data_IF_630519066202
#
_entry.id   IF_630519066202
#
_cell.length_a   1.000
_cell.length_b   1.000
_cell.length_c   1.000
_cell.angle_alpha   90.00
_cell.angle_beta   90.00
_cell.angle_gamma   90.00
#
_symmetry.space_group_name_H-M   'P 1'
#
loop_
_entity.id
_entity.type
_entity.pdbx_description
1 polymer ?
#
# COMPACT_ATOMS: atom_id res chain seq x y z
N UNK A 1 -31.29 79.09 -27.27
CA UNK A 1 -30.21 78.57 -25.87
C UNK A 1 -30.89 77.50 -25.66
N UNK A 2 -29.60 76.45 -26.04
CA UNK A 2 -29.95 75.35 -25.40
C UNK A 2 -28.28 75.04 -24.16
N UNK A 3 -28.68 74.84 -23.30
CA UNK A 3 -27.31 74.71 -22.27
C UNK A 3 -27.34 72.98 -22.12
N UNK A 4 -26.23 72.22 -23.07
CA UNK A 4 -25.85 70.97 -23.11
C UNK A 4 -25.08 70.60 -21.54
N UNK A 5 -25.57 69.76 -20.71
CA UNK A 5 -24.73 69.44 -19.25
C UNK A 5 -24.18 68.30 -19.89
N UNK A 6 -22.76 68.58 -19.70
CA UNK A 6 -21.99 67.48 -19.84
C UNK A 6 -21.44 66.52 -18.75
N UNK A 7 -22.11 65.08 -18.44
CA UNK A 7 -22.19 64.24 -17.39
C UNK A 7 -20.92 63.75 -17.73
N UNK A 8 -19.86 63.91 -16.85
CA UNK A 8 -18.87 62.93 -16.55
C UNK A 8 -18.81 61.86 -16.13
N UNK A 9 -19.07 60.88 -16.47
CA UNK A 9 -18.98 59.29 -15.68
C UNK A 9 -17.12 58.90 -15.40
N UNK A 10 -16.90 58.99 -14.48
CA UNK A 10 -15.40 58.49 -13.37
C UNK A 10 -15.50 57.24 -13.53
N UNK A 11 -15.38 56.63 -14.55
CA UNK A 11 -15.00 55.25 -14.00
C UNK A 11 -14.21 54.64 -13.47
N UNK A 12 -14.51 54.42 -12.01
CA UNK A 12 -13.43 53.56 -10.95
C UNK A 12 -12.75 52.57 -11.28
N UNK A 13 -12.06 51.90 -11.74
CA UNK A 13 -11.32 50.76 -12.26
C UNK A 13 -11.14 50.45 -10.57
N UNK A 14 -11.84 49.62 -9.98
CA UNK A 14 -11.54 48.58 -9.18
C UNK A 14 -10.44 47.82 -9.21
N UNK A 15 -9.13 47.78 -9.39
CA UNK A 15 -8.30 46.91 -9.14
C UNK A 15 -8.47 46.05 -8.09
N UNK A 16 -9.19 44.85 -7.93
CA UNK A 16 -9.13 44.23 -7.22
C UNK A 16 -7.78 43.32 -7.04
N UNK A 17 -6.51 43.82 -6.25
CA UNK A 17 -5.32 43.14 -6.16
C UNK A 17 -5.76 41.73 -5.15
N UNK A 18 -5.93 40.68 -5.72
CA UNK A 18 -5.47 39.44 -5.51
C UNK A 18 -4.25 39.05 -4.68
N UNK A 19 -4.47 39.69 -3.51
CA UNK A 19 -3.39 39.36 -2.71
C UNK A 19 -2.73 37.10 -2.93
N UNK A 20 -2.33 37.28 -3.75
CA UNK A 20 -1.88 35.65 -3.80
C UNK A 20 -1.08 36.20 -2.70
N UNK A 21 -0.99 35.52 -1.59
CA UNK A 21 0.23 34.85 -0.53
C UNK A 21 0.89 34.05 -1.40
N UNK A 22 2.17 34.80 -1.35
CA UNK A 22 3.39 33.39 -2.21
C UNK A 22 3.96 32.89 -1.29
N UNK A 23 3.59 31.05 -1.31
CA UNK A 23 3.98 30.19 -0.39
C UNK A 23 5.19 30.54 -0.41
N UNK A 24 6.00 30.33 1.13
CA UNK A 24 7.57 29.82 1.26
C UNK A 24 7.90 28.80 1.11
N UNK A 25 8.60 28.48 -0.22
CA UNK A 25 8.76 26.93 -0.65
C UNK A 25 10.30 26.71 -0.40
N UNK A 26 11.29 27.21 0.51
CA UNK A 26 12.26 27.20 0.90
C UNK A 26 12.35 25.86 1.96
N UNK A 27 13.08 25.05 1.66
CA UNK A 27 13.13 23.34 2.19
C UNK A 27 13.60 23.80 3.66
N UNK A 28 13.35 23.57 4.60
CA UNK A 28 13.72 23.17 5.85
C UNK A 28 13.49 22.00 6.63
N UNK A 29 14.79 21.55 7.40
CA UNK A 29 15.28 20.13 7.80
C UNK A 29 14.67 20.47 9.80
N UNK A 30 14.56 19.46 10.15
CA UNK A 30 13.78 18.87 11.04
C UNK A 30 14.03 18.22 11.82
N UNK A 31 14.72 17.87 13.09
CA UNK A 31 14.99 16.61 13.54
C UNK A 31 14.09 15.93 14.88
N UNK A 32 13.17 15.74 14.79
CA UNK A 32 12.11 14.81 15.88
C UNK A 32 12.63 13.63 16.78
N UNK A 33 12.26 13.61 17.94
CA UNK A 33 12.27 12.31 18.54
C UNK A 33 13.75 11.12 18.70
N UNK A 34 14.82 12.44 18.66
CA UNK A 34 16.16 11.59 18.48
C UNK A 34 16.76 10.35 19.24
N UNK A 35 15.85 10.01 20.47
CA UNK A 35 15.57 8.78 21.36
C UNK A 35 14.84 7.87 21.22
N UNK A 36 14.09 8.21 20.79
CA UNK A 36 12.31 7.49 20.57
C UNK A 36 12.59 6.05 20.06
N UNK A 37 12.22 5.12 19.89
CA UNK A 37 12.08 4.10 19.39
C UNK A 37 10.13 3.56 18.99
N UNK A 38 10.47 3.24 17.72
CA UNK A 38 9.09 3.30 17.40
C UNK A 38 8.48 1.34 16.50
N UNK A 39 7.32 1.18 16.80
CA UNK A 39 7.47 -0.26 16.59
C UNK A 39 5.99 -0.32 15.46
N UNK A 40 5.27 1.09 15.52
CA UNK A 40 4.12 1.51 15.00
C UNK A 40 3.89 2.67 14.07
N UNK A 41 3.72 2.43 12.45
CA UNK A 41 3.93 4.09 11.71
C UNK A 41 2.37 3.62 11.01
N UNK A 42 1.59 5.23 11.06
CA UNK A 42 0.56 5.89 10.83
C UNK A 42 0.75 7.34 9.86
N UNK A 43 0.41 7.14 8.58
CA UNK A 43 0.65 8.24 7.91
C UNK A 43 -0.49 8.70 6.87
N UNK A 44 -0.65 9.68 6.81
CA UNK A 44 -1.65 10.22 5.93
C UNK A 44 -1.66 11.65 4.84
N UNK A 45 -2.21 12.09 3.93
CA UNK A 45 -2.19 13.81 3.84
C UNK A 45 -0.13 13.30 2.47
N UNK A 46 -0.94 11.93 2.08
CA UNK A 46 0.17 11.59 0.57
C UNK A 46 1.89 12.45 0.84
N UNK A 47 1.95 12.56 2.16
CA UNK A 47 4.05 12.19 3.04
C UNK A 47 4.51 11.03 1.86
N UNK A 48 5.99 11.41 1.61
CA UNK A 48 6.88 10.54 1.36
C UNK A 48 7.38 10.01 2.47
N UNK A 49 7.46 8.76 2.83
CA UNK A 49 8.28 8.31 4.61
C UNK A 49 9.28 7.34 3.78
N UNK A 50 10.32 7.39 4.64
CA UNK A 50 11.55 6.65 4.40
C UNK A 50 11.13 5.92 5.58
N UNK A 51 11.51 4.35 5.55
CA UNK A 51 11.29 3.79 6.99
C UNK A 51 13.05 2.90 6.94
N UNK A 52 13.83 3.14 8.03
CA UNK A 52 14.80 2.77 7.93
C UNK A 52 15.45 1.78 9.13
N UNK A 53 15.50 0.13 9.09
CA UNK A 53 15.86 -0.56 9.79
C UNK A 53 17.46 0.05 10.47
N UNK A 54 17.58 0.08 11.73
CA UNK A 54 18.69 0.78 12.10
C UNK A 54 18.57 0.56 13.75
N UNK A 55 19.77 -0.29 14.26
CA UNK A 55 20.04 -0.71 15.46
C UNK A 55 21.04 0.20 16.10
N UNK A 56 21.41 1.90 15.69
CA UNK A 56 21.85 2.12 16.38
C UNK A 56 20.79 4.03 16.29
N UNK A 57 21.02 4.26 15.32
CA UNK A 57 20.03 5.84 14.85
C UNK A 57 18.45 5.28 14.82
N UNK A 58 17.95 6.17 16.00
CA UNK A 58 16.95 6.13 16.31
C UNK A 58 15.89 7.90 16.21
N UNK A 59 14.93 8.10 15.96
CA UNK A 59 14.19 9.04 15.96
C UNK A 59 13.33 9.22 14.14
N UNK A 60 13.21 10.74 13.81
CA UNK A 60 12.39 11.23 12.79
C UNK A 60 13.52 12.55 11.78
N UNK A 61 13.77 12.43 10.60
CA UNK A 61 14.82 13.26 10.33
C UNK A 61 13.48 13.92 9.04
N UNK A 62 12.77 15.56 9.20
CA UNK A 62 11.91 15.72 8.46
C UNK A 62 12.67 16.87 7.50
N UNK A 63 12.10 16.64 6.37
CA UNK A 63 12.52 17.69 5.24
C UNK A 63 11.10 17.91 4.12
N UNK A 64 10.76 19.60 4.18
CA UNK A 64 9.82 20.04 4.39
C UNK A 64 10.09 21.96 3.44
N UNK A 65 8.74 21.85 2.97
CA UNK A 65 8.58 23.33 2.70
C UNK A 65 8.42 24.17 3.85
N UNK A 66 8.75 25.45 4.03
CA UNK A 66 8.88 26.17 4.87
C UNK A 66 7.04 26.75 5.60
N UNK A 67 6.24 26.58 4.66
CA UNK A 67 4.84 27.16 4.74
C UNK A 67 4.08 25.72 5.62
N UNK A 68 4.80 24.61 5.51
CA UNK A 68 4.10 23.49 6.19
C UNK A 68 4.80 23.85 7.52
N UNK A 69 5.32 24.38 8.36
CA UNK A 69 5.30 24.33 9.47
C UNK A 69 4.63 24.14 10.67
N UNK A 70 3.65 25.36 10.43
CA UNK A 70 2.36 25.41 11.22
C UNK A 70 1.35 24.24 10.73
N UNK A 71 0.92 23.33 9.99
CA UNK A 71 0.42 22.32 9.20
C UNK A 71 0.68 20.82 10.38
N UNK A 72 2.48 21.02 10.37
CA UNK A 72 3.05 19.55 10.95
C UNK A 72 2.12 19.24 11.88
N UNK A 73 1.60 17.72 11.83
CA UNK A 73 1.59 17.09 12.71
C UNK A 73 2.32 15.79 12.63
N UNK A 74 3.25 15.74 13.34
CA UNK A 74 3.97 14.65 13.65
C UNK A 74 3.78 14.27 15.07
N UNK A 75 3.72 12.84 15.31
CA UNK A 75 3.16 13.01 16.84
C UNK A 75 3.57 11.90 17.41
N UNK A 76 4.50 11.35 18.60
CA UNK A 76 4.73 10.40 18.98
C UNK A 76 3.97 9.66 20.33
N UNK A 77 2.91 9.14 20.35
CA UNK A 77 2.43 8.55 21.13
C UNK A 77 2.64 7.05 21.77
N UNK A 78 4.11 6.94 22.45
CA UNK A 78 4.54 5.54 22.83
C UNK A 78 5.27 5.28 21.83
N UNK A 79 4.95 3.83 21.15
CA UNK A 79 5.43 2.84 20.11
C UNK A 79 5.01 3.77 19.06
N UNK A 80 3.93 4.59 18.64
CA UNK A 80 3.21 4.48 17.39
C UNK A 80 3.78 6.08 16.65
N UNK A 81 3.88 5.94 15.95
CA UNK A 81 4.20 7.41 15.15
C UNK A 81 3.12 7.67 14.32
N UNK A 82 2.40 8.76 14.38
CA UNK A 82 1.55 9.33 13.47
C UNK A 82 2.12 10.75 13.16
N UNK A 83 1.86 10.09 11.43
CA UNK A 83 2.51 11.72 10.40
C UNK A 83 1.28 11.57 9.74
N UNK A 84 1.05 13.28 9.31
CA UNK A 84 0.19 13.85 8.45
C UNK A 84 0.04 15.11 8.24
N UNK A 85 -1.07 16.22 8.71
CA UNK A 85 -1.24 17.44 8.92
C UNK A 85 -2.72 17.90 9.80
N UNK A 86 -2.34 19.30 10.59
CA UNK A 86 -3.49 19.57 11.16
C UNK A 86 -4.55 19.58 10.26
N UNK A 87 -4.84 19.81 9.22
CA UNK A 87 -6.07 19.97 8.72
C UNK A 87 -5.67 19.96 7.35
N UNK A 88 -6.71 19.43 6.20
CA UNK A 88 -6.54 19.20 4.86
C UNK A 88 -5.89 20.48 3.56
N UNK A 89 -4.96 20.03 2.90
CA UNK A 89 -4.07 20.93 2.73
C UNK A 89 -4.21 20.80 1.34
N UNK A 90 -4.73 21.78 0.48
CA UNK A 90 -4.37 21.94 -1.28
C UNK A 90 -2.39 22.17 -1.69
N UNK A 91 -2.18 21.39 -1.68
CA UNK A 91 -0.26 21.46 -1.90
C UNK A 91 0.06 21.13 -3.55
N UNK A 92 0.60 22.86 -3.56
CA UNK A 92 1.44 22.73 -4.79
C UNK A 92 2.21 21.46 -5.37
N UNK A 93 2.21 20.99 -6.62
CA UNK A 93 2.81 19.57 -6.84
C UNK A 93 4.75 19.61 -6.64
N UNK A 94 5.49 20.78 -6.12
CA UNK A 94 6.43 21.01 -6.06
C UNK A 94 6.85 21.27 -4.50
N UNK A 95 5.43 20.46 -3.81
CA UNK A 95 5.64 21.06 -2.51
C UNK A 95 6.96 19.42 -1.74
N UNK A 96 7.76 20.33 -0.94
CA UNK A 96 8.87 18.71 -0.25
C UNK A 96 7.76 18.85 1.29
N UNK A 97 8.13 17.01 0.99
CA UNK A 97 7.38 16.30 2.30
C UNK A 97 7.53 15.40 2.69
N UNK A 98 9.18 15.34 2.94
CA UNK A 98 9.99 14.20 3.09
C UNK A 98 10.26 13.57 4.66
N UNK A 99 10.14 12.75 5.22
CA UNK A 99 9.99 11.85 6.50
C UNK A 99 10.97 10.90 6.22
N UNK A 100 11.79 10.83 7.54
CA UNK A 100 12.63 9.51 7.31
C UNK A 100 12.42 8.57 8.84
N UNK A 101 11.95 7.62 9.16
CA UNK A 101 11.90 7.21 10.25
C UNK A 101 12.77 6.04 10.57
N UNK A 102 13.99 6.19 11.49
CA UNK A 102 14.71 4.81 12.10
C UNK A 102 14.08 4.13 13.14
N UNK A 103 13.57 2.88 12.73
CA UNK A 103 13.35 2.00 13.65
C UNK A 103 14.22 0.37 14.11
N UNK A 104 14.02 -0.07 15.57
CA UNK A 104 15.00 -1.72 15.49
C UNK A 104 13.83 -2.35 15.38
N UNK A 105 12.69 -2.14 14.96
CA UNK A 105 11.48 -3.59 14.19
C UNK A 105 10.21 -2.64 14.27
N UNK A 106 9.35 -3.27 13.54
CA UNK A 106 7.76 -2.86 12.62
C UNK A 106 6.97 -3.89 13.66
N UNK A 107 5.85 -3.72 13.61
CA UNK A 107 4.53 -4.59 13.82
C UNK A 107 3.31 -3.63 13.73
N UNK A 108 2.99 -2.47 13.27
CA UNK A 108 2.08 -2.04 12.54
C UNK A 108 2.51 -1.01 11.15
N UNK A 109 1.98 -0.77 10.34
CA UNK A 109 1.78 -0.04 9.22
C UNK A 109 0.45 0.25 8.56
N UNK A 110 0.53 1.59 8.90
CA UNK A 110 -1.15 2.30 8.27
C UNK A 110 -1.07 3.48 7.21
N UNK A 111 -1.18 3.22 5.85
CA UNK A 111 -1.12 4.37 4.85
C UNK A 111 -2.25 4.80 4.78
N UNK A 112 -2.58 5.86 4.36
CA UNK A 112 -4.08 6.60 4.12
C UNK A 112 -3.58 7.74 3.08
N UNK A 113 -4.58 7.69 2.44
CA UNK A 113 -4.62 9.24 1.58
C UNK A 113 -3.10 9.23 0.61
N UNK A 114 -3.21 8.57 0.08
CA UNK A 114 -1.59 8.39 -1.26
C UNK A 114 -0.36 8.51 -0.72
N UNK A 115 -0.33 8.09 0.40
CA UNK A 115 1.15 7.73 1.31
C UNK A 115 2.00 7.20 0.26
N UNK A 116 3.12 7.42 0.21
CA UNK A 116 4.49 6.84 -0.55
C UNK A 116 5.58 6.76 0.35
N UNK A 117 5.43 5.15 0.64
CA UNK A 117 6.58 4.53 2.31
C UNK A 117 7.33 3.80 1.09
N UNK A 118 8.66 4.09 1.66
CA UNK A 118 10.14 3.01 1.36
C UNK A 118 10.45 2.48 2.36
N UNK A 119 10.59 1.06 2.14
CA UNK A 119 10.84 0.35 3.45
C UNK A 119 12.47 -0.42 2.97
N UNK A 120 13.23 0.25 4.09
CA UNK A 120 15.08 0.01 3.82
C UNK A 120 15.78 -0.81 5.27
N UNK A 121 15.71 -2.61 4.65
CA UNK A 121 16.21 -3.53 5.53
C UNK A 121 15.57 -4.51 5.86
N UNK A 122 15.76 -5.57 6.96
CA UNK A 122 15.10 -6.44 7.57
C UNK A 122 14.57 -6.15 9.01
N UNK A 123 13.07 -6.35 9.04
CA UNK A 123 12.03 -6.12 9.90
C UNK A 123 11.75 -7.47 10.40
N UNK A 124 12.05 -7.49 11.90
CA UNK A 124 11.50 -8.85 12.29
C UNK A 124 10.99 -8.73 13.29
N UNK A 125 9.52 -9.43 13.59
CA UNK A 125 8.93 -9.07 14.71
C UNK A 125 7.66 -10.24 14.75
N UNK A 126 7.30 -10.53 15.56
CA UNK A 126 6.45 -12.13 15.78
C UNK A 126 5.43 -11.77 15.13
N UNK A 127 4.62 -10.88 14.66
CA UNK A 127 3.98 -10.51 13.74
C UNK A 127 3.83 -8.84 13.45
N UNK A 128 3.07 -8.91 11.73
CA UNK A 128 3.01 -7.54 11.61
C UNK A 128 2.30 -7.05 10.57
N UNK A 129 1.28 -6.66 10.90
CA UNK A 129 0.02 -5.39 10.51
C UNK A 129 0.22 -4.39 9.31
N UNK A 130 -0.15 -4.74 8.81
CA UNK A 130 0.10 -3.79 7.46
C UNK A 130 -1.25 -3.46 6.22
N UNK A 131 -1.73 -2.03 6.69
CA UNK A 131 -3.15 -1.79 6.04
C UNK A 131 -3.08 -0.38 4.96
N UNK A 132 -3.07 -0.45 4.09
CA UNK A 132 -3.57 0.27 2.72
C UNK A 132 -4.52 0.52 2.41
N UNK A 133 -4.85 2.20 2.16
CA UNK A 133 -6.03 2.80 2.01
C UNK A 133 -5.60 3.92 0.98
N UNK A 134 -6.77 4.11 -0.09
CA UNK A 134 -6.50 5.78 -0.74
C UNK A 134 -5.44 5.84 -1.48
N UNK A 135 -5.14 4.84 -2.63
CA UNK A 135 -4.40 4.96 -3.55
C UNK A 135 -3.20 4.56 -2.75
N UNK A 136 -2.39 4.43 -1.55
CA UNK A 136 -1.17 4.52 -1.21
C UNK A 136 -0.51 3.53 -0.98
N UNK A 137 1.11 3.53 -1.23
CA UNK A 137 2.03 2.72 -1.75
C UNK A 137 3.24 2.23 -1.01
N UNK A 138 3.39 1.21 -0.87
CA UNK A 138 4.45 0.36 0.03
C UNK A 138 5.51 -0.14 -0.58
N UNK A 139 6.79 0.15 -0.79
CA UNK A 139 7.98 -0.17 -1.61
C UNK A 139 9.00 -1.05 -0.72
N UNK A 140 9.73 -1.94 -1.88
CA UNK A 140 10.52 -2.30 -0.52
C UNK A 140 10.60 -2.82 0.83
N UNK A 141 11.33 -3.42 1.53
CA UNK A 141 11.41 -3.92 2.73
C UNK A 141 11.46 -5.95 2.55
N UNK A 142 12.18 -5.97 4.09
CA UNK A 142 11.97 -7.87 4.16
C UNK A 142 11.53 -7.96 5.24
N UNK A 143 10.30 -8.59 5.57
CA UNK A 143 9.83 -8.82 6.59
C UNK A 143 9.70 -10.24 7.39
N UNK A 144 10.34 -10.75 9.04
CA UNK A 144 10.26 -11.92 8.75
C UNK A 144 9.58 -11.95 10.59
N UNK A 145 8.45 -12.66 9.96
CA UNK A 145 7.45 -12.68 10.85
C UNK A 145 6.09 -13.20 10.14
N UNK A 146 4.74 -13.50 10.95
CA UNK A 146 3.90 -13.54 10.22
C UNK A 146 3.31 -12.17 9.54
N UNK A 147 2.28 -12.29 8.84
CA UNK A 147 2.26 -10.89 8.05
C UNK A 147 0.62 -11.26 7.97
N UNK A 148 -0.17 -10.21 7.98
CA UNK A 148 -1.37 -9.23 7.79
C UNK A 148 -0.97 -8.42 7.06
N UNK A 149 -1.83 -8.35 5.32
CA UNK A 149 -1.85 -7.38 4.87
C UNK A 149 -3.20 -7.10 4.15
N UNK A 150 -3.53 -5.65 4.80
CA UNK A 150 -4.77 -5.50 3.88
C UNK A 150 -4.93 -4.40 2.75
N UNK A 151 -5.15 -4.65 1.96
CA UNK A 151 -5.15 -3.23 1.11
C UNK A 151 -6.52 -2.82 -0.07
N UNK A 152 -6.88 -1.71 0.04
CA UNK A 152 -8.08 -1.21 -0.58
C UNK A 152 -7.59 -0.06 -1.17
N UNK A 153 -8.65 0.45 -2.34
CA UNK A 153 -8.48 1.80 -3.09
C UNK A 153 -7.78 1.89 -3.38
N UNK A 154 -7.23 0.99 -4.37
CA UNK A 154 -6.48 0.99 -5.39
C UNK A 154 -4.42 1.09 -4.91
N UNK A 155 -4.81 0.70 -3.63
CA UNK A 155 -3.47 0.66 -3.36
C UNK A 155 -2.18 -0.10 -3.71
N UNK A 156 -1.35 -0.06 -3.87
CA UNK A 156 -0.10 -0.77 -4.55
C UNK A 156 1.29 -1.03 -3.25
N UNK A 157 1.31 -2.85 -3.09
CA UNK A 157 2.79 -3.02 -2.35
C UNK A 157 3.64 -3.59 -3.81
N UNK A 158 4.86 -3.40 -3.44
CA UNK A 158 5.86 -3.92 -4.76
C UNK A 158 7.28 -3.94 -4.30
N UNK A 159 7.78 -4.98 -4.49
CA UNK A 159 9.53 -5.47 -4.37
C UNK A 159 9.06 -5.60 -2.87
N UNK A 160 8.40 -6.79 -2.06
CA UNK A 160 8.32 -6.82 -1.03
C UNK A 160 8.28 -8.13 -0.75
N UNK A 161 9.04 -8.41 0.78
CA UNK A 161 9.50 -10.01 1.01
C UNK A 161 9.26 -10.01 2.17
N UNK A 162 8.33 -11.18 2.04
CA UNK A 162 7.57 -11.77 3.44
C UNK A 162 7.82 -13.57 3.97
N UNK A 163 8.49 -13.22 4.79
CA UNK A 163 8.86 -14.99 5.29
C UNK A 163 8.34 -15.11 6.86
N UNK A 164 7.20 -15.67 6.99
CA UNK A 164 6.50 -16.31 8.26
C UNK A 164 6.33 -17.72 8.54
N UNK A 165 5.29 -17.86 9.31
CA UNK A 165 4.76 -19.30 9.50
C UNK A 165 3.31 -19.14 8.87
N UNK A 166 2.39 -17.73 8.80
CA UNK A 166 1.42 -17.64 8.34
C UNK A 166 1.44 -16.52 7.90
N UNK A 167 1.52 -16.33 6.69
CA UNK A 167 0.88 -15.17 5.84
C UNK A 167 -0.57 -15.14 5.49
N UNK A 168 -1.12 -13.77 5.36
CA UNK A 168 -2.56 -13.24 5.08
C UNK A 168 -2.47 -12.35 4.31
N UNK A 169 -3.02 -12.21 3.12
CA UNK A 169 -3.21 -11.26 2.03
C UNK A 169 -4.98 -10.97 1.80
N UNK A 170 -5.15 -9.45 2.08
CA UNK A 170 -6.92 -9.41 1.99
C UNK A 170 -6.52 -8.11 0.84
N UNK A 171 -6.90 -8.36 -0.62
CA UNK A 171 -6.71 -7.14 -1.67
C UNK A 171 -8.05 -6.82 -1.94
N UNK A 172 -8.63 -5.61 -2.15
CA UNK A 172 -9.94 -5.38 -2.29
C UNK A 172 -9.72 -3.81 -3.48
N UNK A 173 -10.71 -3.58 -4.05
CA UNK A 173 -11.12 -2.56 -4.62
C UNK A 173 -9.86 -2.19 -6.11
N UNK A 174 -9.29 -2.66 -6.45
CA UNK A 174 -8.36 -2.64 -7.65
C UNK A 174 -6.69 -2.43 -7.11
N UNK A 175 -6.89 -3.15 -6.11
CA UNK A 175 -5.23 -2.98 -5.58
C UNK A 175 -4.76 -4.07 -5.68
N UNK A 176 -2.87 -3.67 -5.77
CA UNK A 176 -1.86 -4.31 -6.28
C UNK A 176 -1.04 -4.53 -5.56
N UNK A 177 -0.43 -5.87 -5.56
CA UNK A 177 0.70 -6.55 -4.79
C UNK A 177 1.40 -7.71 -6.23
N UNK A 178 2.94 -7.06 -5.63
CA UNK A 178 4.17 -7.61 -6.36
C UNK A 178 5.20 -7.86 -5.28
N UNK A 179 5.53 -9.18 -5.06
CA UNK A 179 6.61 -9.41 -4.00
C UNK A 179 6.59 -11.25 -4.02
N UNK A 180 7.96 -11.56 -2.72
CA UNK A 180 7.97 -12.63 -2.63
C UNK A 180 7.45 -13.42 -1.37
N UNK A 181 6.58 -14.25 -1.06
CA UNK A 181 6.26 -14.92 -0.58
C UNK A 181 6.68 -16.07 0.25
N UNK A 182 7.27 -16.19 1.52
CA UNK A 182 7.73 -17.85 1.91
C UNK A 182 6.68 -18.38 3.34
N UNK A 183 5.98 -18.69 3.31
CA UNK A 183 5.45 -19.27 4.58
C UNK A 183 5.75 -20.61 4.79
N UNK A 184 6.01 -20.33 5.97
CA UNK A 184 6.51 -22.06 6.83
C UNK A 184 5.17 -23.27 7.27
N UNK A 185 4.22 -22.47 7.40
CA UNK A 185 2.51 -23.14 7.24
C UNK A 185 1.95 -23.09 6.53
N UNK A 186 0.96 -21.75 6.21
CA UNK A 186 0.11 -21.44 6.01
C UNK A 186 0.49 -20.10 5.04
N UNK A 187 -0.30 -19.97 3.73
CA UNK A 187 -0.62 -18.85 2.87
C UNK A 187 -1.84 -18.46 2.52
N UNK A 188 -2.93 -17.33 3.25
CA UNK A 188 -4.35 -17.22 2.85
C UNK A 188 -3.91 -15.85 2.20
N UNK A 189 -4.66 -15.82 0.99
CA UNK A 189 -5.32 -14.79 -0.12
C UNK A 189 -6.51 -14.77 -0.49
N UNK A 190 -7.05 -13.19 -0.13
CA UNK A 190 -8.55 -13.21 -0.79
C UNK A 190 -7.82 -11.99 -1.31
N UNK A 191 -8.80 -12.31 -2.96
CA UNK A 191 -8.20 -11.26 -3.80
C UNK A 191 -9.47 -10.93 -4.88
N UNK A 192 -10.14 -9.59 -4.60
CA UNK A 192 -11.46 -9.44 -4.80
C UNK A 192 -11.37 -8.15 -6.19
N UNK A 193 -12.48 -7.36 -6.41
CA UNK A 193 -13.12 -6.46 -7.27
C UNK A 193 -11.94 -6.38 -8.07
N UNK A 194 -11.32 -6.62 -9.26
CA UNK A 194 -10.47 -6.16 -10.12
C UNK A 194 -8.94 -6.14 -9.44
N UNK A 195 -9.16 -6.29 -7.96
CA UNK A 195 -7.36 -6.84 -7.67
C UNK A 195 -6.44 -7.82 -8.62
N UNK A 196 -5.16 -7.59 -7.82
CA UNK A 196 -3.76 -7.90 -8.59
C UNK A 196 -3.09 -8.51 -7.74
N UNK A 197 -2.46 -9.88 -8.05
CA UNK A 197 -1.28 -10.74 -6.95
C UNK A 197 -0.48 -11.19 -8.29
N UNK A 198 0.57 -11.26 -7.97
CA UNK A 198 1.86 -11.54 -8.66
C UNK A 198 3.25 -11.66 -7.78
N UNK A 199 3.17 -12.86 -7.76
CA UNK A 199 4.68 -13.15 -6.59
C UNK A 199 5.58 -13.45 -7.50
N UNK A 200 6.75 -13.02 -7.46
CA UNK A 200 8.03 -13.36 -7.56
C UNK A 200 9.00 -14.48 -7.46
N UNK A 201 8.64 -15.00 -6.14
CA UNK A 201 9.21 -16.25 -5.89
C UNK A 201 8.75 -16.60 -4.47
N UNK A 202 8.81 -17.69 -4.17
CA UNK A 202 8.60 -18.34 -2.76
C UNK A 202 8.10 -19.85 -2.37
N UNK A 203 7.24 -20.17 -1.33
CA UNK A 203 6.72 -21.43 -1.13
C UNK A 203 5.96 -21.63 -0.19
N UNK A 204 4.95 -22.68 0.06
CA UNK A 204 4.33 -23.00 0.93
C UNK A 204 3.52 -23.97 1.09
N UNK A 205 3.77 -24.81 2.05
CA UNK A 205 3.14 -25.90 2.35
C UNK A 205 2.00 -25.98 1.82
N UNK A 206 0.71 -25.25 2.63
CA UNK A 206 -0.47 -25.29 2.33
C UNK A 206 -0.84 -23.76 1.67
N UNK A 207 -1.90 -23.80 1.15
CA UNK A 207 -2.19 -22.44 0.80
C UNK A 207 -3.90 -22.40 0.79
N UNK A 208 -4.59 -21.48 1.03
CA UNK A 208 -6.09 -21.32 0.86
C UNK A 208 -6.29 -20.14 0.20
N UNK A 209 -7.39 -19.86 -0.76
CA UNK A 209 -6.62 -18.98 -2.17
C UNK A 209 -8.35 -18.83 -2.39
N UNK A 210 -8.88 -17.52 -2.35
CA UNK A 210 -9.91 -16.99 -3.27
C UNK A 210 -9.64 -15.95 -3.90
N UNK A 211 -10.36 -15.99 -5.05
CA UNK A 211 -9.81 -15.00 -6.48
C UNK A 211 -11.66 -15.15 -6.88
N UNK A 212 -11.93 -13.39 -6.85
CA UNK A 212 -13.51 -13.06 -7.27
C UNK A 212 -13.34 -11.97 -7.76
N UNK A 213 -14.60 -11.19 -8.50
CA UNK A 213 -14.82 -10.34 -9.06
C UNK A 213 -13.85 -9.61 -9.66
N UNK A 214 -13.65 -10.29 -10.71
CA UNK A 214 -12.52 -10.23 -11.93
C UNK A 214 -11.06 -10.03 -11.25
N UNK A 215 -10.97 -10.06 -10.33
CA UNK A 215 -9.27 -10.81 -9.03
C UNK A 215 -8.33 -11.01 -10.55
N UNK A 216 -7.25 -10.80 -10.14
CA UNK A 216 -6.01 -11.67 -10.56
C UNK A 216 -5.29 -12.15 -10.10
N UNK A 217 -4.39 -13.55 -9.96
CA UNK A 217 -3.52 -14.20 -8.91
C UNK A 217 -2.75 -14.61 -10.13
N UNK A 218 -1.32 -14.52 -10.46
CA UNK A 218 -0.19 -14.71 -10.69
C UNK A 218 1.26 -15.52 -9.64
N UNK A 219 1.07 -17.20 -9.57
CA UNK A 219 1.80 -17.52 -8.29
C UNK A 219 2.58 -18.76 -8.39
N UNK A 220 2.80 -18.52 -10.30
CA UNK A 220 3.66 -19.71 -10.67
C UNK A 220 4.99 -19.62 -10.17
N UNK A 221 5.81 -18.16 -9.65
CA UNK A 221 6.78 -18.88 -9.21
C UNK A 221 6.55 -19.03 -7.96
N UNK A 222 5.37 -19.07 -7.15
CA UNK A 222 5.51 -19.70 -5.99
C UNK A 222 4.77 -21.21 -5.85
N UNK A 223 5.96 -22.14 -5.14
CA UNK A 223 5.91 -23.15 -5.00
C UNK A 223 4.60 -23.58 -3.60
N UNK A 224 3.61 -24.12 -4.42
CA UNK A 224 2.79 -24.57 -3.10
C UNK A 224 2.51 -26.24 -3.17
N UNK A 225 2.76 -26.91 -2.17
CA UNK A 225 2.27 -27.74 -2.01
C UNK A 225 1.21 -28.32 -2.30
N UNK A 226 -0.26 -28.22 -1.15
CA UNK A 226 -1.53 -28.11 -1.31
C UNK A 226 -1.97 -27.15 -1.33
N UNK A 227 -3.23 -26.88 -2.31
CA UNK A 227 -3.58 -25.72 -2.29
C UNK A 227 -5.42 -25.90 -2.42
N UNK A 228 -6.06 -24.93 -1.54
CA UNK A 228 -7.76 -24.92 -1.95
C UNK A 228 -7.97 -23.69 -2.54
N UNK A 229 -8.45 -23.44 -3.56
CA UNK A 229 -8.63 -22.78 -4.64
C UNK A 229 -9.78 -22.31 -4.97
N UNK A 230 -10.75 -21.31 -4.62
CA UNK A 230 -12.07 -21.04 -4.89
C UNK A 230 -11.93 -19.57 -6.34
N UNK A 231 -12.05 -20.00 -7.47
CA UNK A 231 -12.16 -18.44 -8.64
C UNK A 231 -13.67 -18.36 -8.86
N UNK A 232 -13.93 -17.47 -9.00
CA UNK A 232 -15.20 -16.83 -9.68
C UNK A 232 -15.54 -15.35 -9.97
N UNK A 233 -16.31 -15.54 -10.72
CA UNK A 233 -17.37 -14.10 -11.01
C UNK A 233 -16.19 -13.67 -11.80
N UNK A 234 -15.59 -14.01 -13.11
CA UNK A 234 -14.56 -13.80 -14.37
C UNK A 234 -13.12 -13.64 -14.15
N UNK A 235 -13.13 -14.83 -13.01
CA UNK A 235 -11.45 -14.00 -12.19
C UNK A 235 -10.56 -15.33 -13.02
N UNK A 236 -9.40 -14.98 -12.61
CA UNK A 236 -8.24 -15.51 -13.26
C UNK A 236 -7.33 -15.97 -12.31
N UNK A 237 -6.85 -17.42 -12.31
CA UNK A 237 -5.62 -17.81 -11.24
C UNK A 237 -4.78 -18.93 -12.25
N UNK A 238 -3.57 -18.56 -11.89
CA UNK A 238 -2.10 -18.96 -12.53
C UNK A 238 -1.43 -19.63 -11.14
N UNK A 239 -1.07 -20.61 -11.40
CA UNK A 239 -0.59 -21.74 -9.74
C UNK A 239 0.33 -22.44 -10.54
N UNK A 240 0.94 -22.79 -9.15
CA UNK A 240 2.18 -23.41 -9.19
C UNK A 240 2.04 -24.51 -8.27
N UNK A 241 1.43 -25.72 -8.35
CA UNK A 241 1.11 -26.82 -6.94
C UNK A 241 1.73 -28.00 -7.60
N UNK A 242 2.19 -28.65 -6.22
CA UNK A 242 3.02 -30.11 -6.55
C UNK A 242 2.09 -31.14 -6.01
N UNK A 243 1.73 -31.23 -5.05
CA UNK A 243 0.82 -32.65 -4.82
C UNK A 243 -0.72 -32.59 -5.20
N UNK A 244 -1.95 -30.91 -4.53
CA UNK A 244 -3.47 -31.21 -4.29
C UNK A 244 -3.84 -29.55 -4.69
N UNK A 245 -4.69 -29.22 -5.71
CA UNK A 245 -5.57 -28.49 -5.97
C UNK A 245 -6.97 -29.23 -5.68
N UNK A 246 -7.71 -28.44 -5.06
CA UNK A 246 -9.18 -28.98 -4.72
C UNK A 246 -9.78 -27.54 -4.68
N UNK A 247 -11.32 -27.55 -4.43
CA UNK A 247 -12.02 -26.79 -4.23
C UNK A 247 -13.11 -26.21 -5.86
N UNK A 248 -13.21 -24.77 -6.59
CA UNK A 248 -14.09 -24.68 -6.79
C UNK A 248 -13.84 -23.64 -8.15
N UNK A 249 -14.14 -23.65 -9.17
CA UNK A 249 -14.17 -23.09 -10.26
C UNK A 249 -15.40 -22.49 -11.34
N UNK A 250 -15.86 -21.46 -11.08
CA UNK A 250 -17.28 -20.64 -11.68
C UNK A 250 -17.03 -19.57 -12.10
N UNK A 251 -18.46 -19.42 -12.72
CA UNK A 251 -18.97 -17.98 -13.25
C UNK A 251 -17.95 -17.44 -14.31
N UNK A 252 -17.83 -18.20 -15.46
CA UNK A 252 -16.68 -17.88 -16.43
C UNK A 252 -15.18 -17.33 -16.00
N UNK A 253 -14.61 -18.18 -15.02
CA UNK A 253 -13.43 -18.15 -14.17
C UNK A 253 -12.30 -19.95 -15.07
N UNK A 254 -11.09 -18.48 -14.97
CA UNK A 254 -10.25 -19.40 -15.38
C UNK A 254 -8.62 -20.04 -14.33
N UNK A 255 -8.52 -21.03 -14.59
CA UNK A 255 -7.42 -21.44 -13.92
C UNK A 255 -6.47 -22.04 -14.65
N UNK A 256 -5.11 -21.91 -14.57
CA UNK A 256 -3.91 -22.45 -15.29
C UNK A 256 -3.51 -22.75 -14.23
N UNK A 257 -2.70 -24.12 -14.21
CA UNK A 257 -2.01 -24.69 -13.44
C UNK A 257 -0.49 -25.16 -13.82
N UNK A 258 0.23 -25.47 -13.48
CA UNK A 258 2.07 -25.71 -13.23
C UNK A 258 1.93 -26.87 -12.09
N UNK A 259 2.72 -27.84 -12.50
CA UNK A 259 3.12 -29.13 -11.88
C UNK A 259 2.31 -30.34 -11.93
N UNK A 260 2.50 -31.46 -11.39
CA UNK A 260 1.67 -32.93 -11.56
C UNK A 260 0.78 -32.89 -10.11
N UNK A 261 -0.07 -31.73 -9.62
CA UNK A 261 -0.82 -32.41 -8.63
C UNK A 261 -1.93 -33.11 -9.01
N UNK A 262 -2.87 -34.06 -8.08
CA UNK A 262 -4.19 -34.37 -7.83
C UNK A 262 -4.84 -33.09 -8.33
N UNK A 263 -5.25 -32.89 -9.47
CA UNK A 263 -6.86 -31.97 -9.64
C UNK A 263 -8.20 -32.47 -8.59
N UNK A 264 -8.83 -32.13 -7.80
CA UNK A 264 -10.08 -32.12 -7.13
C UNK A 264 -10.87 -30.75 -7.14
N UNK A 265 -11.36 -29.82 -8.25
CA UNK A 265 -11.17 -28.48 -8.72
C UNK A 265 -12.87 -29.14 -8.94
N UNK A 266 -14.32 -28.67 -8.50
CA UNK A 266 -15.23 -28.51 -9.43
C UNK A 266 -15.53 -27.21 -9.92
N UNK A 267 -15.72 -27.53 -11.11
CA UNK A 267 -15.52 -26.85 -12.29
C UNK A 267 -16.88 -26.69 -13.02
N UNK A 268 -17.90 -25.60 -13.45
CA UNK A 268 -19.09 -25.27 -14.13
C UNK A 268 -18.62 -25.24 -15.51
N UNK A 269 -19.56 -25.43 -16.26
CA UNK A 269 -20.12 -25.55 -17.92
C UNK A 269 -18.85 -23.93 -18.73
N UNK A 270 -19.35 -23.35 -17.90
CA UNK A 270 -18.72 -22.00 -18.10
C UNK A 270 -17.11 -21.68 -17.75
N UNK A 271 -16.26 -22.29 -16.91
CA UNK A 271 -15.11 -21.93 -16.50
C UNK A 271 -14.17 -23.30 -17.34
N UNK A 272 -12.99 -22.90 -17.05
CA UNK A 272 -11.97 -23.43 -17.95
C UNK A 272 -10.49 -23.80 -16.72
N UNK A 273 -10.09 -25.30 -16.50
CA UNK A 273 -9.14 -25.52 -15.97
C UNK A 273 -8.03 -26.39 -16.68
N UNK A 274 -6.87 -25.74 -17.02
CA UNK A 274 -6.18 -26.06 -17.99
C UNK A 274 -4.63 -25.98 -17.47
N UNK A 275 -3.65 -26.98 -17.63
CA UNK A 275 -2.10 -26.88 -17.70
C UNK A 275 -1.33 -25.67 -18.29
N UNK A 276 -0.24 -25.84 -17.48
CA UNK A 276 0.51 -24.63 -18.17
C UNK A 276 2.18 -25.51 -19.03
#
# INVERSE_FOLDING_TARGET
MRKILGFVVLMGVLVLSSCHEELDMTVLNKTLYENATFTEIEAEDAWNVTVVQDDQKKGVELEYSAFLEEYLKVVNEGSKLSIGFSQRLKLPSNTVKNITVYVQSLSSIVLEEAVSMDLQGVFSSAAIHVDLTEASTLRGGCFNGNLELEMDEASTVVDFNAVGEVLKLELDDASVFKGTLTAYNRLEMDVENASRVTTYSGSAPTADVHVKDAGFLNMLQTSVRTMNLVVKNVSEASVNVTDRIEGLVQDVSVVYYQGLPVIALDCDETSTIAPI
#
